data_IF_342142376781
#
_entry.id   IF_342142376781
#
_cell.length_a   1.000
_cell.length_b   1.000
_cell.length_c   1.000
_cell.angle_alpha   90.00
_cell.angle_beta   90.00
_cell.angle_gamma   90.00
#
_symmetry.space_group_name_H-M   'P 1'
#
loop_
_entity.id
_entity.type
_entity.pdbx_description
1 polymer ?
#
# COMPACT_ATOMS: atom_id res chain seq x y z
N UNK A 1 -10.10 19.89 16.03
CA UNK A 1 -11.32 20.50 15.75
C UNK A 1 -11.46 20.09 14.64
N UNK A 2 -13.57 19.91 14.56
CA UNK A 2 -14.16 19.56 13.60
C UNK A 2 -13.59 20.33 12.03
N UNK A 3 -13.76 20.06 11.08
CA UNK A 3 -13.66 20.71 9.77
C UNK A 3 -14.35 21.74 9.76
N UNK A 4 -14.77 22.52 9.83
CA UNK A 4 -16.10 23.96 9.77
C UNK A 4 -15.60 24.53 8.18
N UNK A 5 -14.35 24.18 7.83
CA UNK A 5 -14.12 25.22 5.95
C UNK A 5 -14.61 23.90 5.55
N UNK A 6 -15.29 24.50 4.31
CA UNK A 6 -16.05 23.86 3.53
C UNK A 6 -14.84 22.92 2.53
N UNK A 7 -15.78 21.50 2.64
CA UNK A 7 -15.85 20.74 1.72
C UNK A 7 -15.41 20.88 0.62
N UNK A 8 -14.79 21.72 -0.48
CA UNK A 8 -14.94 21.86 -1.72
C UNK A 8 -13.45 21.58 -2.79
N UNK A 9 -13.54 20.53 -2.35
CA UNK A 9 -12.39 20.18 -3.95
C UNK A 9 -11.95 18.66 -3.19
N UNK A 10 -11.70 17.91 -4.01
CA UNK A 10 -10.73 16.36 -4.04
C UNK A 10 -9.64 17.10 -3.40
N UNK A 11 -9.50 15.88 -2.55
CA UNK A 11 -8.62 16.01 -1.27
C UNK A 11 -6.78 16.43 -2.13
N UNK A 12 -5.73 17.36 -2.14
CA UNK A 12 -4.83 17.17 -2.90
C UNK A 12 -4.01 15.91 -2.81
N UNK A 13 -3.38 15.64 -3.81
CA UNK A 13 -2.26 14.85 -3.37
C UNK A 13 -1.07 15.55 -2.49
N UNK A 14 -0.69 14.32 -1.34
CA UNK A 14 1.13 14.88 -1.36
C UNK A 14 1.74 14.90 -2.31
N UNK A 15 2.69 15.88 -2.37
CA UNK A 15 3.70 15.90 -4.12
C UNK A 15 4.92 15.23 -3.47
N UNK A 16 5.23 14.35 -4.01
CA UNK A 16 6.87 13.61 -3.43
C UNK A 16 7.78 13.86 -4.55
N UNK A 17 9.30 14.71 -4.73
CA UNK A 17 9.64 15.25 -5.60
C UNK A 17 10.86 14.36 -5.75
N UNK A 18 10.78 13.35 -6.61
CA UNK A 18 12.12 12.34 -6.28
C UNK A 18 13.49 13.49 -7.59
N UNK A 19 14.18 12.60 -7.66
CA UNK A 19 15.95 13.49 -8.04
C UNK A 19 15.56 13.13 -9.83
N UNK A 20 16.18 14.02 -10.25
CA UNK A 20 16.17 14.30 -11.82
C UNK A 20 17.21 12.96 -12.62
N UNK A 21 18.02 12.70 -11.42
CA UNK A 21 18.91 11.09 -11.36
C UNK A 21 18.13 10.02 -11.90
N UNK A 22 18.64 8.66 -12.17
CA UNK A 22 17.80 7.74 -11.40
C UNK A 22 17.68 7.04 -10.36
N UNK A 23 16.05 7.42 -10.12
CA UNK A 23 15.37 6.98 -8.87
C UNK A 23 14.87 5.60 -8.62
N UNK A 24 14.62 4.70 -8.16
CA UNK A 24 14.13 3.60 -7.90
C UNK A 24 13.15 3.42 -6.54
N UNK A 25 11.41 3.54 -6.85
CA UNK A 25 10.53 3.70 -6.18
C UNK A 25 10.26 2.32 -6.07
N UNK A 26 10.53 1.47 -4.92
CA UNK A 26 9.62 0.39 -4.72
C UNK A 26 8.55 0.37 -3.98
N UNK A 27 6.92 -0.20 -4.31
CA UNK A 27 5.70 0.16 -4.02
C UNK A 27 5.37 -1.32 -3.54
N UNK A 28 4.67 -1.60 -2.35
CA UNK A 28 4.23 -2.82 -1.69
C UNK A 28 2.79 -2.52 -0.76
N UNK A 29 1.90 -3.15 -1.42
CA UNK A 29 0.86 -2.91 0.24
C UNK A 29 0.10 -4.15 0.30
N UNK A 30 -1.59 -4.17 0.92
CA UNK A 30 -2.37 -5.33 1.07
C UNK A 30 -1.24 -6.69 2.09
N UNK A 31 -0.81 -6.31 3.23
CA UNK A 31 0.07 -7.31 3.37
C UNK A 31 -0.91 -7.42 4.62
N UNK A 32 -1.76 -6.52 5.23
CA UNK A 32 -3.04 -7.13 6.23
C UNK A 32 -2.32 -7.91 7.82
N UNK A 33 -0.75 -7.23 8.12
CA UNK A 33 -0.91 -8.21 9.06
C UNK A 33 -1.32 -8.39 10.44
N UNK A 34 -1.54 -9.04 11.33
CA UNK A 34 -0.72 -10.42 11.66
C UNK A 34 -1.27 -11.21 9.77
N UNK A 35 -2.05 -11.36 8.87
CA UNK A 35 -2.91 -12.14 7.83
C UNK A 35 -1.66 -12.41 6.82
N UNK A 36 -0.13 -11.47 6.79
CA UNK A 36 0.93 -11.46 5.75
C UNK A 36 0.90 -12.98 5.21
N UNK A 37 1.99 -13.05 3.80
CA UNK A 37 1.86 -14.29 3.66
C UNK A 37 3.91 -14.01 3.58
N UNK A 38 4.30 -14.70 4.55
CA UNK A 38 5.52 -14.94 5.24
C UNK A 38 6.38 -15.30 4.31
N UNK A 39 6.54 -15.70 3.45
CA UNK A 39 7.36 -16.60 2.13
C UNK A 39 7.14 -15.40 1.06
N UNK A 40 6.29 -14.85 1.33
CA UNK A 40 6.02 -13.87 -0.23
C UNK A 40 6.81 -12.20 0.49
N UNK A 41 5.92 -11.99 1.87
CA UNK A 41 6.78 -10.97 2.12
C UNK A 41 8.42 -11.35 2.19
N UNK A 42 8.91 -12.21 2.16
CA UNK A 42 10.52 -12.76 2.43
C UNK A 42 11.31 -12.33 1.13
N UNK A 43 9.91 -12.70 0.09
CA UNK A 43 10.69 -12.86 -1.31
C UNK A 43 10.95 -11.37 -1.73
N UNK A 44 10.20 -10.92 -1.59
CA UNK A 44 10.14 -9.23 -1.73
C UNK A 44 10.92 -8.63 -0.73
N UNK A 45 11.29 -8.76 0.28
CA UNK A 45 12.57 -8.39 1.33
C UNK A 45 14.18 -8.84 0.45
N UNK A 46 14.32 -10.22 0.65
CA UNK A 46 15.45 -10.18 -0.79
C UNK A 46 15.62 -9.54 -1.52
N UNK A 47 14.76 -9.33 -2.58
CA UNK A 47 15.01 -8.49 -3.62
C UNK A 47 15.40 -7.02 -3.71
N UNK A 48 14.20 -6.50 -2.29
CA UNK A 48 14.70 -5.09 -2.13
C UNK A 48 16.07 -4.75 -1.40
N UNK A 49 16.33 -6.05 -0.10
CA UNK A 49 17.70 -5.70 0.26
C UNK A 49 19.20 -5.71 -0.52
N UNK A 50 18.92 -6.61 -1.88
CA UNK A 50 20.01 -6.28 -2.62
C UNK A 50 19.49 -5.37 -3.89
N UNK A 51 18.39 -4.83 -4.15
CA UNK A 51 18.14 -3.54 -4.73
C UNK A 51 18.19 -2.35 -4.33
N UNK A 52 18.49 -1.95 -3.06
CA UNK A 52 18.73 -0.99 -1.83
C UNK A 52 17.34 0.48 -2.47
N UNK A 53 16.47 0.44 -3.03
CA UNK A 53 15.73 1.69 -3.63
C UNK A 53 15.80 2.87 -2.76
N UNK A 54 15.64 3.88 -3.72
CA UNK A 54 15.83 4.79 -2.52
C UNK A 54 14.55 5.36 -1.62
N UNK A 55 13.21 4.69 -2.79
CA UNK A 55 11.95 5.23 -1.34
C UNK A 55 11.15 3.56 -1.35
N UNK A 56 10.64 3.35 -0.32
CA UNK A 56 10.02 2.56 -0.23
C UNK A 56 8.51 2.94 0.28
N UNK A 57 7.52 2.42 -0.86
CA UNK A 57 5.83 2.96 -0.13
C UNK A 57 5.40 1.73 -0.12
N UNK A 58 4.76 2.27 1.74
CA UNK A 58 3.76 0.97 1.84
C UNK A 58 2.53 1.52 1.29
N UNK A 59 1.73 0.81 0.04
CA UNK A 59 0.57 1.81 -0.50
C UNK A 59 -0.69 1.50 0.09
N UNK A 60 -0.67 1.16 1.66
CA UNK A 60 -2.14 0.73 2.62
C UNK A 60 -2.39 -0.58 2.70
N UNK A 61 -3.01 -0.67 3.83
CA UNK A 61 -4.04 -1.99 4.26
C UNK A 61 -2.51 -2.99 4.48
N UNK A 62 -1.74 -2.03 5.17
CA UNK A 62 -0.53 -2.93 6.16
C UNK A 62 -0.82 -3.61 7.74
N UNK A 63 -2.20 -3.20 7.93
CA UNK A 63 -2.57 -3.84 9.30
C UNK A 63 -4.29 -4.31 8.85
N UNK A 64 -4.22 -5.34 9.15
CA UNK A 64 -5.82 -5.70 9.20
C UNK A 64 -6.81 -5.01 9.88
N UNK A 65 -6.72 -4.69 11.14
CA UNK A 65 -7.56 -4.19 12.15
C UNK A 65 -8.58 -4.72 12.51
N UNK A 66 -8.59 -6.49 12.26
CA UNK A 66 -9.72 -6.94 12.27
C UNK A 66 -10.81 -7.14 13.33
N UNK A 67 -10.19 -6.57 14.74
CA UNK A 67 -11.11 -6.95 15.79
C UNK A 67 -12.05 -5.25 15.56
N UNK A 68 -11.74 -4.54 14.88
CA UNK A 68 -12.27 -2.87 14.55
C UNK A 68 -13.32 -3.31 13.36
N UNK A 69 -13.30 -4.21 12.65
CA UNK A 69 -14.17 -4.63 10.98
C UNK A 69 -15.69 -4.41 11.65
N UNK A 70 -16.63 -3.80 10.49
CA UNK A 70 -17.85 -4.24 11.04
C UNK A 70 -18.69 -5.04 10.79
N UNK A 71 -17.69 -6.17 10.53
CA UNK A 71 -18.04 -8.05 10.35
C UNK A 71 -17.59 -8.75 11.50
N UNK A 72 -18.87 -9.75 11.41
CA UNK A 72 -18.92 -10.70 12.02
C UNK A 72 -17.24 -11.52 13.11
N UNK A 73 -17.14 -11.28 14.24
CA UNK A 73 -16.00 -11.75 14.63
C UNK A 73 -15.57 -13.33 14.73
N UNK A 74 -14.47 -14.11 14.18
CA UNK A 74 -14.43 -15.49 14.69
C UNK A 74 -13.44 -15.40 15.85
N UNK A 75 -14.31 -16.68 16.96
CA UNK A 75 -13.11 -17.12 18.13
C UNK A 75 -11.73 -17.33 17.58
N UNK A 76 -11.55 -18.14 16.57
CA UNK A 76 -10.35 -18.71 16.50
C UNK A 76 -9.24 -17.27 15.58
N UNK A 77 -9.89 -16.15 15.72
CA UNK A 77 -9.46 -14.80 15.47
C UNK A 77 -9.03 -13.92 17.01
N UNK A 78 -9.18 -14.66 17.37
CA UNK A 78 -9.13 -13.49 18.84
C UNK A 78 -7.76 -12.68 19.04
N UNK A 79 -7.26 -12.70 18.50
CA UNK A 79 -5.85 -11.95 18.74
C UNK A 79 -6.60 -10.60 19.33
N UNK A 80 -5.46 -9.84 20.27
CA UNK A 80 -5.54 -8.62 20.65
C UNK A 80 -5.04 -7.51 19.58
N UNK A 81 -5.78 -6.33 19.47
CA UNK A 81 -5.20 -5.48 18.23
C UNK A 81 -4.08 -5.25 18.56
N UNK A 82 -3.38 -5.06 19.96
CA UNK A 82 -2.11 -4.72 19.77
C UNK A 82 -0.68 -5.75 19.76
N UNK A 83 -1.43 -7.14 19.67
CA UNK A 83 -0.48 -8.07 18.94
C UNK A 83 -0.24 -7.79 17.16
N UNK A 84 -1.24 -7.64 16.68
CA UNK A 84 -1.44 -7.41 15.07
C UNK A 84 -0.36 -5.90 14.88
N UNK A 85 -1.05 -4.92 15.52
CA UNK A 85 -0.13 -3.55 15.42
C UNK A 85 1.92 -4.07 15.76
N UNK A 86 1.52 -4.90 16.90
CA UNK A 86 3.27 -5.38 17.12
C UNK A 86 4.06 -6.21 16.06
N UNK A 87 2.57 -7.10 14.90
CA UNK A 87 3.47 -7.86 13.69
C UNK A 87 4.15 -6.61 12.91
N UNK A 88 2.94 -5.57 12.08
CA UNK A 88 3.32 -4.70 11.41
C UNK A 88 4.62 -3.87 12.09
N UNK A 89 5.05 -3.60 13.22
CA UNK A 89 6.41 -2.75 13.83
C UNK A 89 7.28 -3.81 14.01
N UNK A 90 7.45 -4.90 14.36
CA UNK A 90 8.28 -6.42 13.65
C UNK A 90 9.00 -5.89 11.99
N UNK A 91 7.84 -5.94 11.04
CA UNK A 91 7.71 -5.90 9.66
C UNK A 91 8.57 -4.32 9.47
N UNK A 92 8.29 -3.72 9.77
CA UNK A 92 9.08 -2.12 9.89
C UNK A 92 10.52 -2.35 11.06
N UNK A 93 10.85 -2.73 11.52
CA UNK A 93 12.01 -2.77 11.99
C UNK A 93 12.78 -3.55 10.87
N UNK A 94 12.44 -4.76 10.64
CA UNK A 94 13.80 -5.37 9.59
C UNK A 94 13.52 -4.52 8.57
N UNK A 95 12.80 -3.85 7.71
CA UNK A 95 13.16 -2.97 6.74
C UNK A 95 13.78 -1.73 7.15
N UNK A 96 13.81 -1.45 8.70
CA UNK A 96 15.30 -0.53 8.68
C UNK A 96 16.33 -1.02 8.63
N UNK A 97 16.34 -2.41 9.03
CA UNK A 97 17.79 -3.11 9.10
C UNK A 97 18.01 -3.53 7.47
N UNK A 98 17.42 -3.92 6.68
CA UNK A 98 17.98 -5.04 5.20
C UNK A 98 17.41 -3.17 4.27
N UNK A 99 16.77 -2.01 4.75
CA UNK A 99 16.82 -1.20 3.91
C UNK A 99 17.64 0.61 5.27
N UNK A 100 18.45 0.41 5.10
CA UNK A 100 18.55 1.54 6.10
C UNK A 100 19.13 3.09 5.48
N UNK A 101 19.27 2.98 4.04
CA UNK A 101 19.40 4.09 3.38
C UNK A 101 17.85 4.64 2.80
N UNK A 102 17.17 3.63 2.57
CA UNK A 102 15.72 3.98 1.89
C UNK A 102 14.59 5.22 2.93
N UNK A 103 13.75 5.92 1.80
CA UNK A 103 13.13 6.68 2.69
C UNK A 103 11.75 6.41 2.35
N UNK A 104 11.16 5.68 3.83
CA UNK A 104 9.78 4.70 3.72
C UNK A 104 9.07 6.41 3.64
N UNK A 105 7.55 5.94 3.37
CA UNK A 105 6.35 6.41 3.47
C UNK A 105 5.08 5.29 3.20
N UNK A 106 4.42 5.94 4.30
CA UNK A 106 3.08 4.62 4.68
C UNK A 106 1.83 5.57 3.45
N UNK A 107 0.69 5.43 2.77
CA UNK A 107 -0.44 5.66 2.61
C UNK A 107 -1.40 4.85 3.62
N UNK A 108 -2.09 5.47 4.73
CA UNK A 108 -3.36 4.78 4.95
C UNK A 108 -4.22 3.96 4.18
N UNK A 109 -4.47 2.95 4.16
CA UNK A 109 -5.35 1.98 3.29
C UNK A 109 -7.27 1.62 3.75
N UNK A 110 -7.91 1.56 3.77
CA UNK A 110 -9.50 1.18 3.98
C UNK A 110 -9.37 0.26 5.40
N UNK A 111 -8.38 -0.49 5.82
CA UNK A 111 -8.15 -0.65 7.00
C UNK A 111 -7.81 -0.50 8.17
N UNK A 112 -6.43 0.60 7.74
CA UNK A 112 -5.86 1.75 8.89
C UNK A 112 -7.21 2.68 9.15
N UNK A 113 -8.15 3.19 8.20
CA UNK A 113 -9.21 3.56 7.90
C UNK A 113 -10.09 2.97 9.24
N UNK A 114 -10.71 2.09 9.70
CA UNK A 114 -11.65 1.38 9.91
C UNK A 114 -11.33 1.67 11.78
N UNK A 115 -9.70 2.34 12.08
CA UNK A 115 -9.56 3.09 13.27
C UNK A 115 -10.70 4.06 13.83
N UNK A 116 -9.94 4.71 12.95
CA UNK A 116 -10.42 6.28 12.30
C UNK A 116 -12.40 6.08 12.71
N UNK A 117 -12.78 5.51 11.62
CA UNK A 117 -14.48 4.96 11.63
C UNK A 117 -14.95 4.49 12.96
N UNK A 118 -13.91 3.39 13.63
CA UNK A 118 -14.56 2.91 14.92
C UNK A 118 -14.55 4.30 15.84
N UNK A 119 -13.73 4.87 16.20
CA UNK A 119 -13.41 6.15 17.28
C UNK A 119 -14.75 6.87 16.94
N UNK A 120 -14.95 7.21 15.79
CA UNK A 120 -15.96 8.73 15.87
C UNK A 120 -17.39 7.55 15.79
N UNK A 121 -17.60 6.45 15.65
CA UNK A 121 -18.70 5.82 15.40
C UNK A 121 -18.90 5.22 17.18
N UNK A 122 -18.13 4.73 17.49
CA UNK A 122 -18.12 3.72 19.07
C UNK A 122 -17.78 4.54 19.95
N UNK A 123 -16.64 5.54 19.87
CA UNK A 123 -15.88 6.22 20.99
C UNK A 123 -15.76 7.49 20.38
N UNK A 124 -16.60 8.40 20.51
CA UNK A 124 -15.84 9.68 19.70
C UNK A 124 -15.06 10.68 20.58
N UNK A 125 -15.13 10.48 22.11
CA UNK A 125 -14.44 11.53 23.07
C UNK A 125 -12.83 10.93 22.97
N UNK A 126 -13.09 9.79 22.45
CA UNK A 126 -11.06 9.47 22.51
C UNK A 126 -10.81 9.58 21.13
N UNK A 127 -11.33 9.97 20.12
CA UNK A 127 -10.46 10.32 18.62
C UNK A 127 -9.97 11.60 18.73
N UNK A 128 -9.97 12.22 19.80
CA UNK A 128 -8.90 13.57 19.95
C UNK A 128 -7.86 13.27 20.67
N UNK A 129 -7.59 11.75 21.74
CA UNK A 129 -5.94 11.44 21.99
C UNK A 129 -5.50 11.26 20.92
N UNK A 130 -4.11 11.87 20.62
CA UNK A 130 -3.07 11.50 20.33
C UNK A 130 -2.38 10.29 20.04
N UNK A 131 -2.32 9.77 21.05
CA UNK A 131 -1.84 8.29 21.75
C UNK A 131 -2.74 7.58 20.43
N UNK A 132 -3.91 7.38 19.80
CA UNK A 132 -4.56 6.56 19.58
C UNK A 132 -4.48 6.59 17.91
N UNK A 133 -3.67 7.85 17.64
CA UNK A 133 -3.44 8.01 15.92
C UNK A 133 -2.64 6.87 15.41
N UNK A 134 -2.69 6.36 14.32
CA UNK A 134 -2.14 5.62 13.26
C UNK A 134 -0.20 6.08 13.57
N UNK A 135 0.05 6.97 13.44
CA UNK A 135 1.42 7.28 13.69
C UNK A 135 2.31 7.01 15.05
N UNK A 136 1.41 7.13 15.98
CA UNK A 136 1.63 6.66 17.27
C UNK A 136 1.42 5.68 17.61
N UNK A 137 0.42 4.89 17.45
CA UNK A 137 0.04 3.47 17.33
C UNK A 137 1.52 2.49 16.68
N UNK A 138 1.82 3.00 15.60
CA UNK A 138 2.86 2.21 14.89
C UNK A 138 4.14 2.58 15.13
N UNK A 139 4.16 3.73 15.74
CA UNK A 139 5.60 3.98 16.13
C UNK A 139 6.26 4.78 14.68
N UNK A 140 5.75 5.33 13.47
CA UNK A 140 5.88 5.69 12.52
C UNK A 140 7.97 6.60 12.44
N UNK A 141 7.45 7.40 13.39
CA UNK A 141 8.82 8.48 13.31
C UNK A 141 9.78 7.30 14.38
N UNK A 142 9.97 6.64 14.84
CA UNK A 142 11.20 5.70 15.40
C UNK A 142 11.53 4.94 14.05
N UNK A 143 11.06 4.82 13.07
CA UNK A 143 11.15 3.73 12.16
C UNK A 143 11.86 4.74 10.79
N UNK A 144 11.31 6.18 11.02
CA UNK A 144 11.37 7.37 9.92
C UNK A 144 10.91 6.76 9.07
N UNK A 145 9.31 6.46 8.74
CA UNK A 145 8.13 6.43 8.12
C UNK A 145 7.50 7.46 7.76
N UNK A 146 7.14 8.15 6.93
CA UNK A 146 6.26 9.39 6.76
C UNK A 146 4.82 9.04 6.52
N UNK A 147 3.64 9.43 6.57
CA UNK A 147 2.50 8.93 7.04
C UNK A 147 1.63 10.12 6.19
N UNK A 148 0.95 9.14 4.79
CA UNK A 148 -0.05 9.85 3.99
C UNK A 148 -1.48 9.32 4.81
N UNK A 149 -2.55 10.64 4.61
CA UNK A 149 -3.68 9.92 5.27
C UNK A 149 -4.57 9.44 4.28
N UNK A 150 -5.44 8.81 4.58
CA UNK A 150 -6.53 8.08 3.89
C UNK A 150 -6.98 8.90 2.70
N UNK A 151 -7.76 9.99 3.02
CA UNK A 151 -8.07 11.01 1.98
C UNK A 151 -7.42 11.42 0.72
N UNK A 152 -5.86 11.30 1.40
CA UNK A 152 -4.83 11.92 0.23
C UNK A 152 -4.07 10.92 -0.14
N UNK A 153 -3.34 10.55 -1.23
CA UNK A 153 -2.68 9.97 -2.29
C UNK A 153 -1.27 10.79 -2.47
N UNK A 154 -0.18 9.95 -2.89
CA UNK A 154 1.10 9.96 -3.22
C UNK A 154 1.74 10.66 -4.73
N UNK A 155 1.92 12.07 -5.32
CA UNK A 155 2.07 11.77 -6.47
C UNK A 155 3.19 12.24 -6.54
N UNK A 156 3.76 11.67 -7.35
CA UNK A 156 5.43 11.64 -7.87
C UNK A 156 5.73 12.33 -8.86
N UNK A 157 6.54 13.49 -8.89
CA UNK A 157 7.00 14.35 -9.63
C UNK A 157 5.72 15.17 -10.93
N UNK A 158 4.43 14.68 -10.23
CA UNK A 158 3.66 15.49 -10.67
C UNK A 158 3.05 14.59 -11.86
N UNK A 159 3.67 13.55 -11.91
CA UNK A 159 3.16 12.25 -12.84
C UNK A 159 2.22 11.11 -12.96
N UNK A 160 3.08 10.60 -11.61
CA UNK A 160 2.61 9.32 -11.09
C UNK A 160 1.50 9.00 -9.91
N UNK A 161 0.61 8.77 -9.61
CA UNK A 161 -0.52 8.88 -8.32
C UNK A 161 -0.25 7.66 -7.76
N UNK A 162 -0.10 7.57 -6.49
CA UNK A 162 0.14 6.16 -6.13
C UNK A 162 -0.85 6.36 -4.60
N UNK A 163 -2.26 5.82 -5.03
CA UNK A 163 -3.20 5.52 -3.63
C UNK A 163 -3.55 3.88 -3.17
N UNK A 164 -3.63 4.12 -2.23
CA UNK A 164 -4.36 2.92 -1.64
C UNK A 164 -5.57 2.07 -3.09
N UNK A 165 -6.86 3.04 -2.81
CA UNK A 165 -7.67 2.82 -3.93
C UNK A 165 -8.96 2.09 -2.97
N UNK A 166 -9.90 2.64 -3.69
CA UNK A 166 -11.58 2.39 -3.73
C UNK A 166 -12.05 1.50 -4.08
N UNK A 167 -11.70 1.35 -5.15
CA UNK A 167 -12.48 0.59 -6.17
C UNK A 167 -12.61 -0.97 -6.93
N UNK A 168 -13.20 -1.76 -6.73
CA UNK A 168 -13.36 -2.41 -6.84
C UNK A 168 -13.84 -3.08 -8.42
N UNK A 169 -13.36 -3.80 -9.21
CA UNK A 169 -14.21 -3.93 -10.37
C UNK A 169 -14.20 -6.41 -10.56
N UNK A 170 -14.22 -6.10 -11.30
CA UNK A 170 -14.84 -7.87 -11.32
C UNK A 170 -12.94 -8.40 -11.81
N UNK A 171 -12.46 -7.64 -12.48
CA UNK A 171 -11.09 -8.56 -13.18
C UNK A 171 -9.96 -7.81 -13.22
N UNK A 172 -8.66 -8.74 -13.21
CA UNK A 172 -7.92 -7.75 -13.07
C UNK A 172 -7.57 -6.65 -14.09
N UNK A 173 -7.08 -6.02 -14.08
CA UNK A 173 -6.82 -4.30 -15.06
C UNK A 173 -8.27 -3.80 -15.12
N UNK A 174 -9.08 -4.27 -15.00
CA UNK A 174 -10.30 -3.78 -15.10
C UNK A 174 -10.79 -2.30 -14.23
N UNK A 175 -10.62 -2.85 -12.76
CA UNK A 175 -10.28 -1.59 -11.82
C UNK A 175 -8.55 -0.29 -12.10
N UNK A 176 -7.69 -0.83 -12.54
CA UNK A 176 -6.92 0.09 -13.41
C UNK A 176 -7.38 0.94 -13.86
N UNK A 177 -8.28 0.58 -15.29
CA UNK A 177 -9.21 0.99 -16.25
C UNK A 177 -10.09 1.94 -15.29
N UNK A 178 -11.04 1.97 -14.19
CA UNK A 178 -11.90 2.65 -13.50
C UNK A 178 -11.08 3.81 -13.14
N UNK A 179 -9.74 3.41 -12.47
CA UNK A 179 -9.08 4.45 -11.97
C UNK A 179 -9.00 5.76 -12.83
N UNK A 180 -8.03 4.87 -14.29
CA UNK A 180 -8.04 5.97 -15.27
C UNK A 180 -9.57 6.77 -15.19
N UNK A 181 -10.28 6.50 -15.32
CA UNK A 181 -11.47 7.28 -15.79
C UNK A 181 -11.75 8.24 -14.57
N UNK A 182 -11.45 7.45 -13.40
CA UNK A 182 -11.84 8.80 -12.12
C UNK A 182 -10.67 9.45 -12.04
N UNK A 183 -9.52 9.38 -12.27
CA UNK A 183 -8.27 10.53 -11.81
C UNK A 183 -7.32 10.94 -12.84
N UNK A 184 -7.92 10.24 -14.33
CA UNK A 184 -7.02 10.74 -15.45
C UNK A 184 -5.10 10.10 -15.11
N UNK A 185 -4.25 11.02 -15.90
CA UNK A 185 -2.78 10.49 -15.94
C UNK A 185 -2.46 9.04 -15.56
N UNK A 186 -1.53 9.01 -14.79
CA UNK A 186 -0.94 7.66 -14.62
C UNK A 186 -0.86 7.44 -12.76
N UNK A 187 -0.87 6.09 -12.59
CA UNK A 187 -0.78 6.08 -11.02
C UNK A 187 -1.12 4.45 -10.79
N UNK A 188 -1.21 4.50 -9.63
CA UNK A 188 -1.39 2.65 -9.20
C UNK A 188 -2.09 2.90 -8.27
N UNK A 189 -2.24 1.46 -7.96
CA UNK A 189 -3.01 1.56 -6.35
C UNK A 189 -3.09 -0.16 -6.09
N UNK A 190 -3.65 -0.58 -4.75
CA UNK A 190 -3.92 -1.63 -4.18
C UNK A 190 -4.56 -2.44 -3.95
N UNK A 191 -5.52 -2.37 -2.82
CA UNK A 191 -6.83 -2.96 -2.11
C UNK A 191 -7.57 -3.93 -3.45
N UNK A 192 -7.49 -3.96 -4.11
CA UNK A 192 -7.94 -5.61 -5.20
C UNK A 192 -7.55 -6.49 -4.92
N UNK A 193 -6.12 -6.91 -4.28
CA UNK A 193 -5.39 -7.89 -4.60
C UNK A 193 -4.95 -8.62 -5.58
N UNK A 194 -4.74 -7.81 -6.78
CA UNK A 194 -4.80 -8.32 -7.95
C UNK A 194 -3.31 -7.42 -8.63
N UNK A 195 -3.29 -8.65 -9.08
CA UNK A 195 -1.62 -7.66 -10.76
C UNK A 195 -2.75 -7.35 -11.75
N UNK A 196 -2.27 -5.96 -12.60
CA UNK A 196 -2.85 -5.68 -13.61
C UNK A 196 -2.62 -4.49 -14.16
N UNK A 197 -2.50 -4.24 -15.26
CA UNK A 197 -2.26 -2.73 -16.01
C UNK A 197 -3.60 -2.28 -17.57
N UNK A 198 -3.73 -1.22 -17.05
CA UNK A 198 -4.23 -0.54 -17.98
C UNK A 198 -3.26 0.59 -18.72
N UNK A 199 -3.31 0.55 -20.16
CA UNK A 199 -2.93 1.44 -20.96
C UNK A 199 -3.78 2.10 -22.29
N UNK A 200 -3.85 3.54 -22.16
CA UNK A 200 -4.13 4.44 -22.74
C UNK A 200 -4.13 5.36 -23.50
N UNK A 201 -3.68 5.68 -24.88
CA UNK A 201 -3.03 6.64 -25.27
C UNK A 201 -4.14 7.77 -25.91
N UNK A 202 -4.25 8.95 -26.15
CA UNK A 202 -5.29 9.88 -27.32
C UNK A 202 -3.91 11.26 -27.45
N UNK A 203 -4.51 12.18 -28.04
CA UNK A 203 -3.76 13.45 -28.64
C UNK A 203 -2.78 14.17 -27.60
N UNK A 204 -2.63 13.75 -26.02
CA UNK A 204 -2.00 14.40 -24.94
C UNK A 204 -1.07 13.53 -24.60
N UNK A 205 -1.13 12.43 -24.91
CA UNK A 205 0.04 11.46 -23.98
C UNK A 205 -0.28 10.05 -24.21
N UNK A 206 0.29 9.07 -23.78
CA UNK A 206 0.42 7.52 -23.22
C UNK A 206 -0.13 7.89 -21.66
N UNK A 207 -0.91 6.70 -21.11
CA UNK A 207 -1.22 6.52 -19.69
C UNK A 207 -1.24 5.31 -19.59
N UNK A 208 -0.75 4.99 -18.24
CA UNK A 208 -0.67 3.75 -17.89
C UNK A 208 -1.17 4.21 -16.78
N UNK A 209 -2.74 2.61 -15.71
CA UNK A 209 -2.73 2.29 -14.80
C UNK A 209 -2.45 1.19 -13.88
N UNK A 210 -2.07 0.80 -12.94
CA UNK A 210 -1.74 -0.96 -12.14
C UNK A 210 -2.30 -0.85 -11.00
N UNK A 211 -2.82 -2.47 -11.07
CA UNK A 211 -2.95 -2.95 -9.55
C UNK A 211 -1.91 -3.16 -9.11
N UNK A 212 -1.43 -3.03 -7.66
CA UNK A 212 -0.20 -3.70 -7.44
C UNK A 212 -0.13 -4.99 -6.76
N UNK A 213 -1.02 -6.14 -6.88
CA UNK A 213 -0.85 -7.30 -6.11
C UNK A 213 -1.24 -7.18 -5.01
N UNK A 214 -1.21 -8.16 -4.31
CA UNK A 214 -0.87 -7.87 -2.73
C UNK A 214 0.31 -8.60 -1.52
N UNK A 215 0.37 -8.72 -0.49
CA UNK A 215 1.04 -9.64 -0.10
C UNK A 215 0.72 -10.34 1.44
N UNK A 216 -0.36 -10.56 1.06
CA UNK A 216 -1.13 -11.51 2.28
C UNK A 216 -1.60 -12.81 1.74
N UNK A 217 -2.03 -13.82 2.38
CA UNK A 217 -2.14 -14.68 2.43
C UNK A 217 -3.54 -14.96 1.06
N UNK A 218 -3.18 -15.77 0.54
CA UNK A 218 -4.48 -16.34 -0.76
C UNK A 218 -5.66 -17.00 -0.48
N UNK A 219 -5.79 -17.92 0.61
CA UNK A 219 -6.62 -18.15 0.97
C UNK A 219 -7.23 -18.02 2.82
N UNK A 220 -8.03 -16.80 2.34
CA UNK A 220 -8.41 -16.40 3.42
C UNK A 220 -9.96 -16.78 4.05
N UNK A 221 -9.81 -17.33 5.41
CA UNK A 221 -11.30 -17.70 5.63
C UNK A 221 -12.50 -17.51 5.25
N UNK A 222 -12.61 -16.04 4.88
CA UNK A 222 -13.56 -15.33 5.16
C UNK A 222 -14.01 -14.81 3.14
N UNK A 223 -13.06 -15.30 2.40
CA UNK A 223 -13.39 -15.04 1.12
C UNK A 223 -13.34 -16.40 0.00
N UNK A 224 -14.50 -16.90 -0.36
CA UNK A 224 -14.24 -17.97 -1.03
C UNK A 224 -13.49 -17.94 -2.42
N UNK A 225 -12.36 -18.56 -2.91
CA UNK A 225 -12.02 -18.79 -4.26
C UNK A 225 -11.55 -17.33 -4.14
N UNK A 226 -11.02 -16.25 -3.72
CA UNK A 226 -10.56 -14.71 -3.77
C UNK A 226 -9.52 -15.30 -5.42
N UNK A 227 -9.43 -13.90 -6.62
CA UNK A 227 -9.24 -14.06 -7.57
C UNK A 227 -7.96 -12.96 -7.41
N UNK A 228 -6.75 -13.50 -6.05
CA UNK A 228 -5.88 -12.65 -5.84
C UNK A 228 -4.67 -13.09 -6.18
N UNK A 229 -3.51 -12.41 -6.34
CA UNK A 229 -1.98 -12.51 -7.11
C UNK A 229 -1.31 -12.19 -5.87
N UNK A 230 -0.06 -12.48 -5.50
CA UNK A 230 1.11 -12.17 -5.08
C UNK A 230 2.02 -11.08 -5.98
N UNK A 231 2.56 -10.34 -5.48
CA UNK A 231 3.59 -9.45 -5.72
C UNK A 231 3.81 -8.36 -5.25
N UNK A 232 4.58 -7.07 -6.05
CA UNK A 232 4.85 -5.99 -5.94
C UNK A 232 5.21 -5.11 -6.91
N UNK A 233 5.69 -3.92 -6.92
CA UNK A 233 5.93 -3.26 -7.51
C UNK A 233 7.41 -2.56 -7.89
N UNK A 234 8.32 -2.45 -8.65
CA UNK A 234 9.15 -1.12 -9.02
C UNK A 234 8.87 -0.57 -9.48
N UNK A 235 8.66 1.11 -9.50
CA UNK A 235 8.46 2.12 -9.97
C UNK A 235 9.99 3.29 -10.39
N UNK A 236 10.70 3.21 -11.58
CA UNK A 236 11.62 3.85 -11.94
C UNK A 236 11.81 5.27 -12.53
N UNK A 237 11.99 6.19 -12.30
CA UNK A 237 11.85 7.27 -11.98
C UNK A 237 13.26 8.37 -13.08
N UNK A 238 13.64 9.21 -13.91
CA UNK A 238 14.16 10.03 -14.26
C UNK A 238 13.75 11.35 -14.45
N UNK A 239 13.15 12.40 -13.61
CA UNK A 239 12.65 13.35 -13.78
C UNK A 239 11.22 13.08 -13.90
N UNK A 240 10.29 13.37 -14.58
CA UNK A 240 9.12 13.42 -15.33
C UNK A 240 8.63 11.82 -15.89
N UNK A 241 9.64 11.21 -16.46
CA UNK A 241 9.98 9.76 -17.08
C UNK A 241 9.69 8.65 -15.84
N UNK A 242 8.58 7.76 -16.36
CA UNK A 242 8.90 6.49 -15.24
C UNK A 242 8.23 5.16 -16.12
N UNK A 243 9.11 4.53 -15.38
CA UNK A 243 8.77 2.42 -16.23
C UNK A 243 8.56 1.96 -14.91
N UNK A 244 7.38 1.18 -14.96
CA UNK A 244 6.74 0.35 -13.72
C UNK A 244 7.14 -1.21 -14.33
N UNK A 245 7.57 -1.82 -13.38
CA UNK A 245 8.16 -3.18 -13.45
C UNK A 245 7.03 -3.96 -12.31
N UNK A 246 6.25 -5.04 -12.83
CA UNK A 246 5.10 -5.48 -11.88
C UNK A 246 6.05 -6.91 -11.61
N UNK A 247 6.33 -7.63 -10.29
CA UNK A 247 6.81 -8.50 -10.02
C UNK A 247 5.93 -9.41 -9.17
N UNK A 248 5.08 -10.64 -9.81
CA UNK A 248 4.28 -11.13 -9.33
C UNK A 248 5.06 -12.39 -8.89
N UNK A 249 4.88 -12.45 -7.78
CA UNK A 249 4.96 -13.84 -6.73
C UNK A 249 4.55 -15.49 -7.17
N UNK A 250 4.75 -16.20 -8.36
CA UNK A 250 4.21 -17.29 -8.35
C UNK A 250 3.99 -18.71 -7.65
N UNK A 251 4.16 -19.24 -7.10
CA UNK A 251 4.58 -20.98 -6.31
C UNK A 251 5.55 -20.61 -5.63
N UNK A 252 5.29 -19.09 -4.73
CA UNK A 252 6.60 -18.67 -4.17
C UNK A 252 7.86 -18.91 -4.66
N UNK A 253 7.68 -18.40 -6.09
CA UNK A 253 9.22 -17.55 -6.78
C UNK A 253 8.69 -16.19 -7.14
N UNK A 254 9.50 -16.02 -7.47
CA UNK A 254 9.60 -14.66 -7.68
C UNK A 254 11.29 -14.48 -8.87
N UNK A 255 11.14 -14.04 -10.02
CA UNK A 255 12.14 -13.22 -10.73
C UNK A 255 12.34 -11.87 -11.30
N UNK A 256 13.74 -11.55 -10.56
CA UNK A 256 13.97 -10.41 -10.94
C UNK A 256 15.49 -10.22 -11.62
N UNK A 257 15.69 -9.52 -12.55
CA UNK A 257 17.24 -9.23 -12.73
C UNK A 257 17.76 -10.22 -13.59
N UNK A 258 16.69 -11.38 -14.10
CA UNK A 258 17.30 -12.72 -14.69
C UNK A 258 17.81 -13.66 -13.36
N UNK A 259 17.86 -13.37 -12.19
CA UNK A 259 17.52 -14.24 -11.34
C UNK A 259 16.45 -14.68 -10.55
N UNK A 260 16.43 -16.25 -10.09
CA UNK A 260 15.42 -16.64 -9.75
C UNK A 260 15.57 -16.57 -7.88
N UNK A 261 14.18 -15.80 -6.99
CA UNK A 261 14.35 -16.23 -5.74
C UNK A 261 13.64 -17.01 -5.72
N UNK A 262 13.60 -18.01 -3.96
CA UNK A 262 12.87 -18.61 -3.77
C UNK A 262 12.43 -18.68 -2.17
N UNK A 263 11.89 -19.20 -1.70
CA UNK A 263 11.79 -19.58 -0.28
C UNK A 263 12.42 -20.68 0.42
#
# INVERSE_FOLDING_TARGET
TPRTEGYMGIAQPLTLNVSDEPVTVAIINDTHNPYQDVEAVALMEKVLEELQPEYLIYAGDVNDFYQLSKYDKTPARANSLQADINVSKEMFARHNSILPKTKKIMLEGTHEDRLRRYLWTQSPALASLEGLALKELFELDKFGISLVPFEQGLLINGVFLVLHGELISSDSSATAKANYRKHGGCGMTGHTHRGGSFYKRDRFGVYGWYENFCLCRLDPDWCKNPDWQQGFSLAHFIGKHFWIEQLPIINKTLMYGGKLYRT
#
